data_IF_829757457129
#
_entry.id   IF_829757457129
#
_cell.length_a   1.000
_cell.length_b   1.000
_cell.length_c   1.000
_cell.angle_alpha   90.00
_cell.angle_beta   90.00
_cell.angle_gamma   90.00
#
_symmetry.space_group_name_H-M   'P 1'
#
loop_
_entity.id
_entity.type
_entity.pdbx_description
1 polymer ?
#
# COMPACT_ATOMS: atom_id res chain seq x y z
N UNK A 1 17.50 -10.79 -1.40
CA UNK A 1 18.20 -11.96 -1.56
C UNK A 1 17.22 -12.71 0.19
N UNK A 2 16.45 -13.45 0.29
CA UNK A 2 15.40 -14.33 1.28
C UNK A 2 16.61 -15.16 2.05
N UNK A 3 16.79 -15.31 3.21
CA UNK A 3 17.32 -16.51 3.73
C UNK A 3 16.37 -17.72 3.62
N UNK A 4 15.10 -17.27 3.99
CA UNK A 4 14.40 -18.66 4.00
C UNK A 4 13.92 -18.93 2.99
N UNK A 5 13.61 -18.09 1.44
CA UNK A 5 13.37 -19.09 -0.06
C UNK A 5 15.44 -19.91 -0.30
N UNK A 6 16.11 -19.04 -0.08
CA UNK A 6 17.68 -19.87 0.15
C UNK A 6 17.66 -21.22 0.49
N UNK A 7 17.31 -21.11 1.88
CA UNK A 7 17.10 -22.77 2.67
C UNK A 7 16.05 -23.18 2.09
N UNK A 8 15.36 -23.24 1.51
CA UNK A 8 13.78 -23.73 0.74
C UNK A 8 14.16 -23.97 -0.42
N UNK A 9 14.89 -23.54 -1.22
CA UNK A 9 15.54 -24.08 -2.61
C UNK A 9 16.83 -24.86 -2.58
N UNK A 10 17.67 -24.99 -1.27
CA UNK A 10 18.19 -25.78 -0.81
C UNK A 10 17.72 -27.44 -0.44
N UNK A 11 16.96 -27.11 0.66
CA UNK A 11 16.01 -28.44 0.82
C UNK A 11 15.48 -29.10 -0.56
N UNK A 12 15.04 -28.53 -1.16
CA UNK A 12 14.17 -29.04 -2.54
C UNK A 12 15.27 -29.49 -3.59
N UNK A 13 16.47 -29.37 -3.72
CA UNK A 13 17.36 -29.81 -4.23
C UNK A 13 18.04 -30.82 -3.61
N UNK A 14 17.88 -30.83 -2.10
CA UNK A 14 18.43 -32.09 -1.49
C UNK A 14 17.44 -33.30 -1.49
N UNK A 15 16.14 -33.03 -1.22
CA UNK A 15 14.68 -33.83 -1.57
C UNK A 15 14.87 -34.73 -2.81
N UNK A 16 15.22 -33.43 -3.60
CA UNK A 16 15.12 -34.39 -5.64
C UNK A 16 16.49 -35.13 -5.41
N UNK A 17 17.73 -34.98 -4.97
CA UNK A 17 18.86 -35.80 -4.94
C UNK A 17 18.68 -36.92 -4.59
N UNK A 18 18.05 -36.82 -3.21
CA UNK A 18 17.53 -38.42 -2.53
C UNK A 18 16.68 -39.04 -3.25
N UNK A 19 15.51 -37.89 -3.80
CA UNK A 19 14.86 -39.38 -4.97
C UNK A 19 15.75 -39.84 -5.80
N UNK A 20 16.24 -39.15 -6.40
CA UNK A 20 17.34 -39.73 -7.65
C UNK A 20 18.09 -40.64 -7.28
N UNK A 21 18.56 -41.25 -5.84
CA UNK A 21 19.44 -42.34 -5.47
C UNK A 21 17.64 -43.17 -4.61
N UNK A 22 17.10 -43.26 -5.23
CA UNK A 22 16.01 -43.79 -4.76
C UNK A 22 15.58 -43.91 -2.91
N UNK A 23 16.09 -42.60 -2.65
CA UNK A 23 15.91 -43.11 -0.96
C UNK A 23 14.54 -42.42 -0.43
N UNK A 24 14.07 -41.66 -1.17
CA UNK A 24 12.33 -41.28 -0.45
C UNK A 24 12.26 -40.87 -2.33
N UNK A 25 10.60 -40.78 -2.31
CA UNK A 25 9.50 -40.46 -2.87
C UNK A 25 9.21 -38.95 -3.11
N UNK A 26 8.77 -38.47 -4.10
CA UNK A 26 8.29 -37.53 -4.18
C UNK A 26 6.92 -36.92 -4.70
N UNK A 27 6.21 -35.91 -3.72
CA UNK A 27 4.91 -35.62 -4.22
C UNK A 27 5.06 -35.05 -5.73
N UNK A 28 3.69 -34.70 -6.36
CA UNK A 28 4.11 -34.27 -7.87
C UNK A 28 3.91 -32.93 -7.48
N UNK A 29 3.49 -32.09 -5.85
CA UNK A 29 3.89 -30.63 -5.72
C UNK A 29 4.61 -30.51 -4.59
N UNK A 30 5.35 -30.02 -4.37
CA UNK A 30 6.77 -29.36 -3.43
C UNK A 30 6.04 -28.21 -2.51
N UNK A 31 4.86 -27.33 -3.05
CA UNK A 31 4.41 -26.14 -2.47
C UNK A 31 3.86 -26.61 -1.17
N UNK A 32 3.83 -27.49 -0.23
CA UNK A 32 3.19 -27.75 0.78
C UNK A 32 4.52 -27.53 1.65
N UNK A 33 6.17 -27.53 1.03
CA UNK A 33 7.56 -27.25 2.10
C UNK A 33 7.42 -25.73 2.21
N UNK A 34 7.60 -25.65 3.58
CA UNK A 34 7.94 -24.11 3.72
C UNK A 34 9.41 -24.34 4.73
N UNK A 35 10.09 -22.89 4.98
CA UNK A 35 10.93 -22.36 6.29
C UNK A 35 10.58 -21.22 6.56
N UNK A 36 10.76 -21.19 7.75
CA UNK A 36 10.07 -20.09 8.80
C UNK A 36 11.18 -20.04 10.01
N UNK A 37 11.59 -19.15 10.61
CA UNK A 37 11.08 -18.63 12.36
C UNK A 37 11.08 -19.87 12.87
N UNK A 38 11.92 -20.27 13.81
CA UNK A 38 11.04 -21.18 14.55
C UNK A 38 11.22 -20.79 16.06
N UNK A 39 9.99 -20.94 16.56
CA UNK A 39 9.75 -20.35 18.18
C UNK A 39 11.05 -20.24 19.08
N UNK A 40 11.34 -19.11 19.53
CA UNK A 40 12.48 -18.28 20.24
C UNK A 40 13.27 -19.75 21.12
N UNK A 41 12.29 -20.50 22.13
CA UNK A 41 12.60 -21.28 22.52
C UNK A 41 13.55 -22.30 22.46
N UNK A 42 13.57 -22.74 20.82
CA UNK A 42 14.42 -23.57 20.21
C UNK A 42 15.43 -23.19 20.39
N UNK A 43 16.01 -22.10 19.79
CA UNK A 43 17.32 -21.62 19.91
C UNK A 43 17.66 -21.84 18.40
N UNK A 44 17.17 -21.87 17.34
CA UNK A 44 17.50 -22.48 15.93
C UNK A 44 17.28 -21.16 15.39
N UNK A 45 17.67 -21.25 14.12
CA UNK A 45 17.44 -19.91 12.71
C UNK A 45 16.82 -20.33 12.13
N UNK A 46 16.18 -21.36 11.19
CA UNK A 46 15.52 -21.81 10.24
C UNK A 46 14.80 -23.13 10.86
N UNK A 47 13.25 -22.86 10.17
CA UNK A 47 13.04 -24.20 11.09
C UNK A 47 12.38 -24.46 9.39
N UNK A 48 11.72 -26.14 9.53
CA UNK A 48 11.34 -26.83 8.01
C UNK A 48 10.21 -27.62 8.51
N UNK A 49 9.40 -27.77 7.49
CA UNK A 49 8.34 -29.17 8.34
C UNK A 49 8.46 -29.98 6.43
N UNK A 50 9.37 -29.79 5.67
CA UNK A 50 9.73 -30.67 5.04
C UNK A 50 9.24 -32.48 5.15
N UNK A 51 9.70 -33.05 6.10
CA UNK A 51 9.83 -34.19 6.61
C UNK A 51 8.27 -34.80 7.01
N UNK A 52 7.68 -33.65 7.46
CA UNK A 52 6.16 -33.67 7.30
C UNK A 52 5.10 -34.08 6.02
N UNK A 53 5.58 -32.98 5.53
CA UNK A 53 4.94 -33.16 4.02
C UNK A 53 5.22 -34.18 3.12
N UNK A 54 6.41 -35.01 3.14
CA UNK A 54 6.75 -36.08 2.63
C UNK A 54 6.45 -37.47 3.24
N UNK A 55 6.16 -37.08 4.58
CA UNK A 55 5.65 -38.91 5.30
C UNK A 55 4.24 -39.77 4.59
N UNK A 56 3.69 -39.15 4.57
CA UNK A 56 2.23 -39.63 3.61
C UNK A 56 2.56 -40.20 2.44
N UNK A 57 3.28 -39.65 1.46
CA UNK A 57 3.57 -40.97 0.14
C UNK A 57 5.00 -41.32 0.75
N UNK A 58 5.82 -41.46 1.12
CA UNK A 58 7.00 -42.05 1.74
C UNK A 58 6.39 -43.30 2.64
N UNK A 59 5.01 -43.49 2.81
CA UNK A 59 4.70 -44.34 3.90
C UNK A 59 5.74 -44.52 5.10
N UNK A 60 6.74 -43.55 5.75
CA UNK A 60 7.11 -43.74 6.74
C UNK A 60 6.85 -42.51 7.90
N UNK A 61 7.26 -42.80 8.99
CA UNK A 61 6.81 -41.58 9.97
C UNK A 61 7.65 -40.68 9.77
N UNK A 62 7.23 -39.17 10.37
CA UNK A 62 8.18 -37.80 9.89
C UNK A 62 9.45 -37.61 10.19
N UNK A 63 9.63 -38.28 11.90
CA UNK A 63 11.21 -38.40 12.51
C UNK A 63 12.02 -39.29 11.10
N UNK A 64 11.54 -40.16 10.73
CA UNK A 64 12.71 -41.05 10.09
C UNK A 64 12.87 -40.57 9.07
N UNK A 65 12.05 -40.02 8.23
CA UNK A 65 12.25 -39.20 6.73
C UNK A 65 13.16 -37.81 7.69
N UNK A 66 13.17 -37.21 8.76
CA UNK A 66 13.92 -35.79 9.32
C UNK A 66 14.86 -36.19 9.70
N UNK A 67 15.40 -37.86 9.82
CA UNK A 67 16.71 -37.90 9.97
C UNK A 67 17.74 -37.88 9.19
N UNK A 68 17.15 -38.70 7.73
CA UNK A 68 17.87 -38.71 6.28
C UNK A 68 18.13 -37.36 5.88
N UNK A 69 16.58 -36.54 5.90
CA UNK A 69 17.19 -35.24 5.85
C UNK A 69 18.22 -34.18 6.53
N UNK A 70 18.29 -34.42 7.47
CA UNK A 70 19.04 -33.50 8.84
C UNK A 70 20.78 -33.82 8.29
N UNK A 71 20.60 -35.43 8.16
CA UNK A 71 22.43 -36.13 8.01
C UNK A 71 22.61 -35.22 6.20
N UNK A 72 21.81 -35.36 5.51
CA UNK A 72 21.72 -34.15 4.10
C UNK A 72 22.02 -33.05 4.17
N UNK A 73 21.47 -32.51 4.86
CA UNK A 73 21.85 -31.10 5.65
C UNK A 73 22.92 -30.98 5.68
N UNK A 74 23.36 -31.30 7.21
CA UNK A 74 25.03 -31.48 7.40
C UNK A 74 25.91 -31.76 6.74
N UNK A 75 25.60 -32.64 5.99
CA UNK A 75 27.12 -33.07 5.00
C UNK A 75 27.26 -31.93 3.54
N UNK A 76 25.76 -31.43 3.28
CA UNK A 76 25.99 -30.37 2.10
C UNK A 76 26.66 -29.40 2.63
N UNK A 77 26.15 -28.65 3.41
CA UNK A 77 26.11 -27.36 3.86
C UNK A 77 26.53 -27.00 5.23
N UNK A 78 28.18 -26.59 4.90
CA UNK A 78 28.90 -26.30 6.18
C UNK A 78 28.64 -25.55 7.00
N UNK A 79 27.89 -24.09 6.43
CA UNK A 79 27.31 -23.20 7.10
C UNK A 79 26.60 -24.16 8.69
N UNK A 80 26.25 -25.17 8.14
CA UNK A 80 25.37 -25.52 9.46
C UNK A 80 25.93 -25.61 10.42
N UNK A 81 25.88 -25.30 12.13
CA UNK A 81 26.24 -25.75 13.10
C UNK A 81 25.49 -26.87 13.75
N UNK A 82 24.57 -27.16 13.89
CA UNK A 82 23.95 -27.80 14.55
C UNK A 82 22.15 -28.03 13.52
N UNK A 83 21.42 -29.41 13.60
CA UNK A 83 20.46 -29.61 12.88
C UNK A 83 19.81 -30.58 13.97
N UNK A 84 18.47 -30.31 14.34
CA UNK A 84 17.49 -30.60 15.47
C UNK A 84 16.41 -31.04 15.52
N UNK A 85 15.90 -32.51 15.60
CA UNK A 85 14.46 -32.83 14.96
C UNK A 85 13.96 -32.52 16.05
N UNK A 86 12.76 -31.74 15.65
CA UNK A 86 11.26 -32.11 16.85
C UNK A 86 9.80 -32.59 16.21
N UNK A 87 9.79 -33.62 17.19
CA UNK A 87 8.28 -33.86 17.17
C UNK A 87 7.47 -32.76 16.88
N UNK A 88 6.59 -33.04 15.58
CA UNK A 88 6.14 -34.44 14.72
C UNK A 88 7.06 -34.49 13.90
N UNK A 89 8.31 -34.19 12.95
CA UNK A 89 9.51 -34.08 12.32
C UNK A 89 9.43 -32.75 11.45
N UNK A 90 9.22 -31.64 12.75
CA UNK A 90 10.15 -30.48 12.20
C UNK A 90 11.63 -30.70 11.91
N UNK A 91 12.62 -30.27 11.39
CA UNK A 91 14.19 -30.37 11.02
C UNK A 91 14.15 -28.39 11.32
N UNK A 92 14.93 -28.31 12.48
CA UNK A 92 15.47 -27.03 13.24
C UNK A 92 16.96 -26.83 12.67
N UNK A 93 17.37 -25.66 11.65
CA UNK A 93 18.98 -25.18 11.23
C UNK A 93 19.55 -24.30 12.20
N UNK A 94 20.69 -24.62 12.87
CA UNK A 94 21.19 -23.47 13.59
C UNK A 94 22.22 -23.02 12.66
N UNK A 95 22.55 -21.97 11.96
CA UNK A 95 24.19 -21.75 11.88
C UNK A 95 25.13 -21.31 12.32
N UNK A 96 26.64 -21.29 11.89
CA UNK A 96 27.86 -21.36 12.58
C UNK A 96 27.85 -19.46 12.35
N UNK A 97 28.59 -19.06 13.27
CA UNK A 97 28.21 -17.89 13.39
C UNK A 97 29.39 -16.92 12.43
N UNK A 98 29.99 -17.41 11.72
CA UNK A 98 30.56 -16.60 10.45
C UNK A 98 29.66 -16.86 9.37
N UNK A 99 28.29 -17.51 9.27
CA UNK A 99 27.37 -17.72 8.92
C UNK A 99 26.80 -16.34 8.66
N UNK A 100 26.46 -15.36 9.69
CA UNK A 100 25.72 -14.08 9.91
C UNK A 100 26.89 -13.46 9.84
N UNK A 101 27.76 -12.94 10.36
CA UNK A 101 29.10 -12.13 9.59
C UNK A 101 28.88 -11.81 8.50
N UNK A 102 29.19 -12.98 7.37
CA UNK A 102 29.09 -13.03 5.93
C UNK A 102 27.87 -12.17 5.60
N UNK A 103 26.66 -12.78 6.23
CA UNK A 103 25.55 -12.30 5.83
C UNK A 103 25.19 -10.87 5.85
N UNK A 104 26.25 -10.51 7.02
CA UNK A 104 25.76 -9.21 6.99
C UNK A 104 26.95 -8.35 6.38
N UNK A 105 28.07 -8.71 5.89
CA UNK A 105 28.48 -8.10 5.27
C UNK A 105 28.09 -8.03 3.41
N UNK A 106 27.05 -8.95 3.48
CA UNK A 106 26.65 -8.89 1.88
C UNK A 106 25.44 -7.82 1.92
N UNK A 107 24.37 -7.81 3.21
CA UNK A 107 23.71 -7.04 3.78
C UNK A 107 24.61 -5.38 3.54
N UNK A 108 25.10 -5.27 3.95
CA UNK A 108 26.08 -3.91 3.52
C UNK A 108 26.21 -3.82 2.24
N UNK A 109 27.08 -4.60 1.40
CA UNK A 109 27.20 -4.61 -0.03
C UNK A 109 25.92 -4.52 -0.69
N UNK A 110 25.10 -4.63 -0.91
CA UNK A 110 23.82 -4.62 -1.28
C UNK A 110 23.16 -3.90 -0.86
N UNK A 111 22.88 -3.39 0.06
CA UNK A 111 22.21 -2.03 0.90
C UNK A 111 21.23 -1.75 0.28
N UNK A 112 20.85 -1.02 -0.93
CA UNK A 112 19.94 -0.90 -1.79
C UNK A 112 19.10 -1.35 -2.16
N UNK A 113 19.21 -2.80 -2.83
CA UNK A 113 18.74 -4.08 -3.52
C UNK A 113 18.38 -5.25 -2.13
N UNK A 114 18.88 -5.34 -1.09
CA UNK A 114 18.81 -6.84 -0.16
C UNK A 114 17.00 -6.30 0.09
N UNK A 115 16.60 -8.06 -0.28
CA UNK A 115 15.09 -7.90 0.00
C UNK A 115 14.58 -7.79 -1.18
N UNK A 116 14.68 -7.44 -2.39
CA UNK A 116 14.20 -7.28 -3.03
C UNK A 116 13.86 -8.55 -3.97
N UNK A 117 12.80 -8.77 -4.12
CA UNK A 117 12.25 -9.92 -4.94
C UNK A 117 12.05 -10.33 -6.17
N UNK A 118 13.45 -10.41 -6.80
CA UNK A 118 14.05 -10.62 -7.78
C UNK A 118 13.47 -11.71 -9.21
N UNK A 119 12.55 -12.88 -8.41
CA UNK A 119 11.70 -13.69 -8.86
C UNK A 119 10.45 -13.50 -9.26
N UNK A 120 9.71 -12.40 -8.51
CA UNK A 120 8.66 -11.72 -9.37
C UNK A 120 8.66 -10.87 -10.81
N UNK A 121 7.40 -10.91 -11.26
CA UNK A 121 7.15 -10.48 -12.19
C UNK A 121 6.61 -9.13 -12.31
N UNK A 122 7.29 -8.00 -13.47
CA UNK A 122 7.02 -6.57 -12.90
C UNK A 122 5.87 -6.70 -12.90
N UNK A 123 4.81 -5.69 -12.16
CA UNK A 123 3.38 -5.59 -12.34
C UNK A 123 3.37 -4.05 -12.56
N UNK A 124 2.33 -3.18 -12.73
CA UNK A 124 2.04 -1.94 -12.79
C UNK A 124 0.78 -1.38 -11.31
N UNK A 125 0.74 -0.91 -10.39
CA UNK A 125 0.06 -0.77 -9.53
C UNK A 125 -0.34 0.71 -9.85
N UNK A 126 -1.89 1.15 -9.48
CA UNK A 126 -2.45 2.49 -8.89
C UNK A 126 -3.06 2.08 -7.81
N UNK A 127 -2.57 3.18 -6.94
CA UNK A 127 -2.84 2.93 -5.68
C UNK A 127 -3.46 4.74 -4.87
N UNK A 128 -4.74 4.32 -4.82
CA UNK A 128 -5.26 6.09 -4.49
C UNK A 128 -5.54 5.72 -3.27
N UNK A 129 -4.95 6.91 -2.38
CA UNK A 129 -5.38 6.57 -1.22
C UNK A 129 -5.47 8.39 -0.42
N UNK A 130 -5.88 8.60 0.80
CA UNK A 130 -6.18 9.88 1.39
C UNK A 130 -7.57 10.44 0.71
N UNK A 131 -7.57 10.99 -0.57
CA UNK A 131 -8.40 10.87 -1.41
C UNK A 131 -9.53 11.59 -0.61
N UNK A 132 -9.26 13.14 0.16
CA UNK A 132 -10.24 13.66 1.25
C UNK A 132 -10.55 14.83 0.47
N UNK A 133 -12.08 15.37 0.69
CA UNK A 133 -12.66 16.49 0.25
C UNK A 133 -11.94 17.29 0.53
N UNK A 134 -11.77 18.51 -0.93
CA UNK A 134 -10.83 19.34 -0.33
C UNK A 134 -11.48 21.19 -0.51
N UNK A 135 -11.93 20.98 0.83
CA UNK A 135 -13.02 21.54 1.71
C UNK A 135 -12.36 22.20 2.86
N UNK A 136 -10.88 21.84 3.47
CA UNK A 136 -10.76 21.93 4.39
C UNK A 136 -8.98 21.26 4.90
N UNK A 137 -8.67 21.51 5.96
CA UNK A 137 -7.05 20.87 6.18
C UNK A 137 -7.09 19.41 6.46
N UNK A 138 -6.17 18.36 6.70
CA UNK A 138 -6.26 17.08 6.55
C UNK A 138 -5.88 17.18 8.17
N UNK A 139 -6.54 16.22 8.98
CA UNK A 139 -6.74 15.72 10.78
C UNK A 139 -5.87 14.38 10.54
N UNK A 140 -5.84 14.31 12.06
CA UNK A 140 -5.58 13.15 12.33
C UNK A 140 -6.03 11.37 11.82
N UNK A 141 -6.93 11.91 11.30
CA UNK A 141 -7.99 10.66 10.51
C UNK A 141 -7.82 10.33 9.48
N UNK A 142 -7.05 11.33 8.52
CA UNK A 142 -6.64 10.85 7.56
C UNK A 142 -5.29 10.74 7.28
N UNK A 143 -3.78 10.64 8.13
CA UNK A 143 -3.10 10.47 8.51
C UNK A 143 -2.71 8.70 8.47
N UNK A 144 -3.46 8.13 8.79
CA UNK A 144 -3.60 6.52 8.85
C UNK A 144 -3.13 6.26 7.49
N UNK A 145 -4.60 6.75 6.49
CA UNK A 145 -4.47 5.96 5.58
C UNK A 145 -3.54 6.84 4.70
N UNK A 146 -3.18 7.96 4.88
CA UNK A 146 -1.86 8.38 4.52
C UNK A 146 -0.97 7.87 4.23
N UNK A 147 -0.40 7.40 5.23
CA UNK A 147 1.07 6.78 5.78
C UNK A 147 0.71 5.15 5.06
N UNK A 148 -0.07 4.71 5.49
CA UNK A 148 -0.63 3.23 4.91
C UNK A 148 -0.18 2.97 3.19
N UNK A 149 -0.89 3.79 2.56
CA UNK A 149 -0.69 3.84 1.30
C UNK A 149 0.87 4.17 1.09
N UNK A 150 1.17 5.29 1.59
CA UNK A 150 2.73 5.51 1.00
C UNK A 150 3.38 4.52 1.16
N UNK A 151 3.09 3.79 2.72
CA UNK A 151 4.60 2.51 3.10
C UNK A 151 4.01 1.69 1.80
N UNK A 152 3.19 0.71 1.66
CA UNK A 152 1.99 0.16 0.51
C UNK A 152 3.25 0.75 -0.89
N UNK A 153 3.47 2.04 -1.00
CA UNK A 153 3.83 2.36 -2.44
C UNK A 153 4.95 1.97 -2.17
N UNK A 154 5.51 2.42 -2.02
CA UNK A 154 7.25 2.50 -0.96
C UNK A 154 7.82 1.19 -1.33
N UNK A 155 6.89 0.40 -0.80
CA UNK A 155 7.20 -0.99 -0.41
C UNK A 155 7.01 -1.97 -1.58
N UNK A 156 6.43 -1.74 -2.50
CA UNK A 156 5.67 -2.22 -4.06
C UNK A 156 6.73 -1.94 -4.84
N UNK A 157 7.20 -0.56 -4.78
CA UNK A 157 8.22 0.33 -5.69
C UNK A 157 9.47 -0.34 -5.26
N UNK A 158 9.60 -0.77 -4.46
CA UNK A 158 11.41 -1.37 -3.84
C UNK A 158 11.44 -2.87 -4.02
N UNK A 159 10.01 -3.53 -4.35
CA UNK A 159 10.41 -4.57 -5.13
C UNK A 159 10.15 -4.20 -6.61
N UNK A 160 10.92 -3.43 -6.96
CA UNK A 160 10.95 -3.78 -8.62
C UNK A 160 9.30 -2.85 -9.46
N UNK A 161 8.53 -2.90 -8.90
CA UNK A 161 6.77 -2.89 -9.55
C UNK A 161 7.22 -1.03 -10.25
N UNK A 162 5.89 -1.16 -10.89
CA UNK A 162 5.63 0.28 -11.33
C UNK A 162 4.54 0.50 -10.42
N UNK A 163 4.73 1.59 -9.83
CA UNK A 163 3.43 2.40 -9.07
C UNK A 163 3.29 3.94 -9.16
N UNK A 164 2.28 3.72 -9.22
CA UNK A 164 1.41 5.36 -9.57
C UNK A 164 0.50 5.68 -8.00
N UNK A 165 0.97 6.79 -7.26
CA UNK A 165 0.02 6.95 -6.41
C UNK A 165 -0.67 7.93 -7.01
N UNK A 166 -1.97 7.89 -6.38
CA UNK A 166 -3.03 8.78 -6.91
C UNK A 166 -4.25 9.23 -5.44
N UNK A 167 -4.78 10.57 -5.97
CA UNK A 167 -5.08 11.29 -5.16
C UNK A 167 -7.13 11.41 -5.91
N UNK A 168 -7.93 11.12 -5.56
CA UNK A 168 -8.93 11.31 -6.00
C UNK A 168 -9.40 13.32 -5.39
N UNK A 169 -9.77 14.08 -6.04
CA UNK A 169 -10.42 14.93 -6.42
C UNK A 169 -11.83 15.04 -5.80
N UNK A 170 -12.56 15.14 -4.84
CA UNK A 170 -14.02 15.27 -5.04
C UNK A 170 -14.36 16.94 -5.29
N UNK A 171 -14.32 17.42 -5.96
CA UNK A 171 -14.48 18.53 -6.63
C UNK A 171 -15.68 18.70 -7.63
N UNK A 172 -16.66 18.35 -6.97
CA UNK A 172 -18.27 17.88 -7.74
C UNK A 172 -19.11 17.82 -6.23
N UNK A 173 -20.62 18.60 -6.71
CA UNK A 173 -21.58 18.84 -5.77
C UNK A 173 -21.58 19.36 -4.60
N UNK A 174 -22.92 19.53 -3.75
CA UNK A 174 -23.06 20.58 -2.83
C UNK A 174 -22.00 21.20 -2.04
N UNK A 175 -21.27 19.90 -1.39
CA UNK A 175 -20.43 20.37 -1.03
C UNK A 175 -19.49 21.57 -1.21
N UNK A 176 -19.22 21.33 -2.28
CA UNK A 176 -18.48 22.57 -3.35
C UNK A 176 -18.46 23.43 -3.45
N UNK A 177 -20.28 23.59 -3.02
CA UNK A 177 -20.82 24.83 -3.27
C UNK A 177 -20.74 25.57 -2.38
N UNK A 178 -21.03 25.05 -1.05
CA UNK A 178 -21.26 25.64 0.42
C UNK A 178 -19.67 26.06 0.58
N UNK A 179 -18.78 25.52 0.38
CA UNK A 179 -17.33 25.72 0.75
C UNK A 179 -16.85 26.61 -0.13
N UNK A 180 -17.27 27.26 -1.33
CA UNK A 180 -16.74 28.16 -1.91
C UNK A 180 -17.36 29.44 -1.77
N UNK A 181 -19.25 29.11 -1.54
CA UNK A 181 -19.72 30.20 -0.35
C UNK A 181 -18.60 30.29 0.89
N UNK A 182 -18.50 30.00 1.47
CA UNK A 182 -17.99 30.67 2.38
C UNK A 182 -16.20 30.92 2.37
N UNK A 183 -15.69 30.58 1.86
CA UNK A 183 -14.68 31.58 0.73
C UNK A 183 -15.01 32.72 0.47
N UNK A 184 -16.11 32.93 -0.03
CA UNK A 184 -16.92 34.02 -0.52
C UNK A 184 -17.41 34.59 0.80
N UNK A 185 -17.54 34.71 1.18
CA UNK A 185 -17.97 35.16 2.48
C UNK A 185 -16.44 35.98 3.54
N UNK A 186 -16.03 34.91 3.59
CA UNK A 186 -14.55 35.10 4.43
C UNK A 186 -13.94 36.32 3.11
N UNK A 187 -13.76 36.16 1.94
CA UNK A 187 -13.85 37.55 0.79
C UNK A 187 -14.48 38.86 1.19
N UNK A 188 -15.56 38.77 1.32
CA UNK A 188 -16.65 39.52 1.66
C UNK A 188 -15.99 40.76 3.00
N UNK A 189 -16.09 39.14 4.16
CA UNK A 189 -15.52 40.19 5.36
C UNK A 189 -14.42 41.29 5.39
N UNK A 190 -13.01 40.65 4.57
CA UNK A 190 -12.31 41.36 4.01
C UNK A 190 -11.93 42.78 3.80
N UNK A 191 -12.58 42.21 2.37
CA UNK A 191 -12.72 43.69 1.30
C UNK A 191 -13.90 44.40 1.28
N UNK A 192 -14.50 44.65 2.21
CA UNK A 192 -16.22 45.01 2.86
C UNK A 192 -16.62 45.19 3.87
N UNK A 193 -15.98 44.64 5.23
CA UNK A 193 -16.00 44.62 6.37
C UNK A 193 -17.40 44.35 6.43
N UNK A 194 -17.60 43.31 6.07
CA UNK A 194 -19.11 42.37 6.31
C UNK A 194 -19.13 41.13 7.32
N UNK A 195 -20.06 40.76 8.12
CA UNK A 195 -19.92 39.75 8.65
C UNK A 195 -19.83 38.67 8.41
N UNK A 196 -19.04 37.34 8.89
CA UNK A 196 -19.31 36.34 8.07
C UNK A 196 -20.59 35.49 9.00
N UNK A 197 -21.57 35.09 8.25
CA UNK A 197 -22.55 34.12 8.38
C UNK A 197 -22.63 32.93 9.49
N UNK A 198 -22.08 32.81 10.97
CA UNK A 198 -22.01 31.72 11.64
C UNK A 198 -22.96 31.17 11.94
N UNK A 199 -24.51 31.79 12.12
CA UNK A 199 -25.17 31.20 11.87
C UNK A 199 -25.63 29.63 10.84
N UNK A 200 -25.51 29.74 9.90
CA UNK A 200 -25.21 29.15 8.84
C UNK A 200 -24.34 27.55 9.22
N UNK A 201 -25.33 26.56 9.09
CA UNK A 201 -25.02 25.19 9.42
C UNK A 201 -24.18 25.05 8.02
N UNK A 202 -24.78 25.01 7.15
CA UNK A 202 -23.89 24.63 5.64
C UNK A 202 -22.58 25.06 5.72
N UNK A 203 -21.77 26.27 6.16
CA UNK A 203 -20.87 27.43 6.19
C UNK A 203 -19.78 26.60 6.53
N UNK A 204 -18.73 26.47 6.01
CA UNK A 204 -17.57 26.21 6.70
C UNK A 204 -17.07 27.35 7.34
N UNK A 205 -16.74 27.14 8.86
CA UNK A 205 -16.62 28.45 9.80
C UNK A 205 -14.47 28.57 9.81
N UNK A 206 -14.02 27.44 9.64
CA UNK A 206 -12.62 27.30 9.72
C UNK A 206 -11.68 28.21 9.40
N UNK A 207 -10.71 28.97 10.23
CA UNK A 207 -9.72 29.71 9.87
C UNK A 207 -9.18 29.36 8.80
N UNK A 208 -8.73 28.90 8.42
CA UNK A 208 -8.20 28.27 7.15
C UNK A 208 -8.56 29.48 5.85
N UNK A 209 -9.68 29.73 5.74
CA UNK A 209 -10.44 30.24 4.70
C UNK A 209 -10.07 31.77 4.72
N UNK A 210 -9.63 31.95 6.16
CA UNK A 210 -9.30 33.53 5.37
C UNK A 210 -8.16 33.75 5.03
N UNK A 211 -6.82 32.57 5.28
CA UNK A 211 -5.43 32.60 4.56
C UNK A 211 -5.92 32.88 2.75
N UNK A 212 -7.05 31.64 2.43
CA UNK A 212 -7.34 31.22 1.25
C UNK A 212 -8.07 32.69 0.56
N UNK A 213 -9.08 33.10 1.30
CA UNK A 213 -9.32 34.38 0.46
C UNK A 213 -8.74 35.79 0.68
N UNK A 214 -7.19 35.74 1.49
CA UNK A 214 -6.43 36.66 1.43
C UNK A 214 -5.79 36.54 -0.26
N UNK A 215 -4.97 34.83 0.02
CA UNK A 215 -4.28 34.69 -1.27
C UNK A 215 -4.91 34.68 -2.80
N UNK A 216 -6.35 34.35 -2.59
CA UNK A 216 -7.45 34.73 -4.19
C UNK A 216 -7.22 36.15 -4.25
N UNK A 217 -7.70 37.30 -3.15
CA UNK A 217 -8.11 38.62 -3.44
C UNK A 217 -6.76 39.18 -4.09
N UNK A 218 -5.62 38.39 -3.11
CA UNK A 218 -3.77 39.09 -3.63
C UNK A 218 -3.54 39.13 -5.25
N UNK A 219 -4.40 37.58 -5.40
CA UNK A 219 -3.45 36.70 -6.83
C UNK A 219 -4.53 37.46 -8.06
N UNK A 220 -5.75 37.60 -7.73
CA UNK A 220 -6.59 38.18 -8.83
C UNK A 220 -7.30 39.75 -8.63
N UNK A 221 -6.96 40.65 -8.39
CA UNK A 221 -6.85 41.95 -8.44
C UNK A 221 -8.31 42.44 -8.95
N UNK A 222 -8.58 41.73 -10.46
CA UNK A 222 -9.29 42.54 -11.06
C UNK A 222 -10.59 41.65 -10.60
N UNK A 223 -10.59 40.78 -10.24
CA UNK A 223 -11.80 40.32 -9.94
C UNK A 223 -12.94 41.24 -9.04
N UNK A 224 -13.90 41.24 -9.73
CA UNK A 224 -15.39 41.76 -8.74
C UNK A 224 -15.93 40.71 -8.09
N UNK A 225 -15.97 40.97 -6.92
CA UNK A 225 -16.22 40.26 -5.82
C UNK A 225 -17.66 40.72 -5.51
N UNK A 226 -18.44 41.57 -5.82
CA UNK A 226 -19.73 42.54 -5.64
C UNK A 226 -20.89 41.56 -5.56
N UNK A 227 -20.96 40.25 -6.49
CA UNK A 227 -21.89 39.58 -6.80
C UNK A 227 -21.44 38.17 -7.40
N UNK A 228 -22.01 37.05 -6.37
CA UNK A 228 -21.56 35.61 -5.98
C UNK A 228 -22.11 35.40 -7.34
N UNK A 229 -22.94 35.26 -8.22
CA UNK A 229 -23.25 34.08 -9.41
C UNK A 229 -22.47 34.55 -10.50
N UNK A 230 -21.68 35.82 -10.60
CA UNK A 230 -21.15 36.04 -12.06
C UNK A 230 -19.60 35.40 -11.82
N UNK A 231 -19.53 35.57 -10.75
CA UNK A 231 -17.81 34.91 -10.62
C UNK A 231 -17.63 33.17 -9.49
N UNK A 232 -19.12 32.41 -9.66
CA UNK A 232 -18.76 31.07 -9.08
C UNK A 232 -17.94 30.35 -9.44
N UNK A 233 -18.42 30.22 -10.66
CA UNK A 233 -17.69 29.24 -11.41
C UNK A 233 -15.92 29.16 -11.08
N UNK A 234 -15.44 30.85 -11.09
CA UNK A 234 -14.47 31.25 -11.09
C UNK A 234 -13.50 31.03 -9.87
N UNK A 235 -14.62 31.34 -8.48
CA UNK A 235 -14.03 31.31 -7.21
C UNK A 235 -14.23 29.83 -6.94
N UNK A 236 -15.15 29.06 -7.46
CA UNK A 236 -14.89 27.66 -6.94
C UNK A 236 -13.40 26.79 -7.42
N UNK A 237 -12.91 27.24 -8.67
CA UNK A 237 -12.29 26.77 -9.39
C UNK A 237 -10.88 27.64 -8.12
N UNK A 238 -10.56 28.33 -8.03
CA UNK A 238 -9.53 29.12 -7.59
C UNK A 238 -9.69 28.49 -5.56
N UNK A 239 -11.05 28.39 -5.24
CA UNK A 239 -11.14 28.10 -4.03
C UNK A 239 -10.40 26.31 -3.67
N UNK A 240 -10.48 25.81 -5.04
CA UNK A 240 -10.39 24.09 -5.04
C UNK A 240 -8.39 23.95 -5.32
N UNK A 241 -8.34 25.47 -5.75
CA UNK A 241 -6.86 25.01 -5.91
C UNK A 241 -6.11 25.56 -4.60
N UNK A 242 -6.62 26.36 -3.94
CA UNK A 242 -6.18 26.85 -2.35
C UNK A 242 -5.85 25.83 -1.49
N UNK A 243 -7.10 25.00 -1.68
CA UNK A 243 -7.67 23.58 -0.74
C UNK A 243 -6.79 22.34 -1.08
N UNK A 244 -6.55 22.54 -2.48
CA UNK A 244 -5.35 21.37 -2.64
C UNK A 244 -3.64 21.74 -2.64
N UNK A 245 -3.59 23.46 -2.54
CA UNK A 245 -2.30 23.73 -2.48
C UNK A 245 -2.15 22.82 -0.74
N UNK A 246 -3.30 23.50 0.37
CA UNK A 246 -2.78 23.32 1.40
C UNK A 246 -2.91 21.80 1.52
N UNK A 247 -3.92 20.82 1.06
CA UNK A 247 -3.48 19.30 0.83
C UNK A 247 -2.16 18.88 0.71
N UNK A 248 -1.52 18.96 -0.31
CA UNK A 248 -0.24 18.97 -0.90
C UNK A 248 0.83 19.33 0.17
N UNK A 249 1.01 20.35 1.44
CA UNK A 249 1.60 20.87 1.99
C UNK A 249 0.99 19.94 3.63
N UNK A 250 0.38 19.90 3.79
CA UNK A 250 0.48 19.00 4.50
C UNK A 250 0.65 17.30 4.21
N UNK A 251 0.90 17.10 3.44
CA UNK A 251 0.70 15.36 2.72
C UNK A 251 2.49 15.63 2.32
N UNK A 252 3.08 16.83 2.25
CA UNK A 252 4.70 16.81 1.88
C UNK A 252 5.19 17.37 3.78
N UNK A 253 4.18 17.59 4.55
CA UNK A 253 5.17 17.48 6.04
C UNK A 253 5.24 16.33 6.34
N UNK A 254 4.54 15.00 5.95
CA UNK A 254 4.71 13.73 6.14
C UNK A 254 5.96 12.80 4.96
N UNK A 255 6.15 13.45 4.05
CA UNK A 255 7.09 13.29 3.27
C UNK A 255 6.46 12.24 1.85
N UNK A 256 5.15 12.53 1.61
CA UNK A 256 4.05 11.63 1.08
C UNK A 256 4.03 12.74 0.14
N UNK A 257 4.14 12.32 -1.49
CA UNK A 257 3.95 13.42 -2.44
C UNK A 257 3.18 12.31 -3.40
N UNK A 258 1.64 12.43 -3.97
CA UNK A 258 1.04 11.97 -4.70
C UNK A 258 1.91 11.96 -6.41
N UNK A 259 1.39 11.49 -7.30
CA UNK A 259 1.64 11.33 -8.93
C UNK A 259 0.70 12.19 -9.35
N UNK A 260 -0.37 11.94 -9.09
CA UNK A 260 -1.98 12.32 -9.91
C UNK A 260 -2.29 12.65 -8.92
N UNK A 261 -3.40 13.66 -9.51
CA UNK A 261 -4.27 14.40 -8.47
C UNK A 261 -5.68 14.45 -9.60
N UNK A 262 -6.63 13.61 -9.41
CA UNK A 262 -8.42 13.14 -10.60
C UNK A 262 -9.11 14.10 -10.57
N UNK A 263 -9.48 14.63 -10.85
CA UNK A 263 -10.40 15.64 -10.52
C UNK A 263 -11.81 14.78 -10.72
N UNK A 264 -13.30 14.68 -10.12
CA UNK A 264 -14.37 14.27 -10.24
C UNK A 264 -15.61 15.36 -11.12
N UNK A 265 -14.95 16.50 -11.06
CA UNK A 265 -15.82 17.20 -11.98
C UNK A 265 -15.07 16.84 -13.30
N UNK A 266 -14.25 17.17 -13.77
CA UNK A 266 -13.39 16.51 -15.00
C UNK A 266 -14.28 15.35 -14.89
N UNK A 267 -14.37 14.23 -15.23
CA UNK A 267 -14.97 12.88 -15.38
C UNK A 267 -16.83 13.14 -15.61
N UNK A 268 -17.08 13.98 -15.05
CA UNK A 268 -18.37 14.18 -15.01
C UNK A 268 -18.66 14.90 -16.28
N UNK A 269 -17.86 16.39 -16.48
CA UNK A 269 -18.11 17.12 -17.67
C UNK A 269 -18.02 15.87 -19.01
N UNK A 270 -16.82 15.00 -19.04
CA UNK A 270 -16.66 14.40 -19.87
C UNK A 270 -17.54 12.81 -20.45
N UNK A 271 -18.86 13.15 -19.19
CA UNK A 271 -19.54 11.92 -19.49
C UNK A 271 -19.05 10.71 -19.45
N UNK A 272 -17.86 10.73 -18.88
CA UNK A 272 -17.77 9.49 -18.04
C UNK A 272 -18.64 8.14 -16.92
N UNK A 273 -18.88 9.25 -16.08
CA UNK A 273 -20.07 8.26 -15.46
C UNK A 273 -21.34 8.13 -16.00
N UNK A 274 -21.87 8.75 -16.85
CA UNK A 274 -23.20 8.30 -18.20
C UNK A 274 -22.58 7.07 -18.88
N UNK A 275 -21.20 6.96 -19.67
CA UNK A 275 -20.28 5.74 -20.37
C UNK A 275 -20.41 4.65 -19.48
N UNK A 276 -20.14 4.48 -18.02
CA UNK A 276 -20.11 3.53 -17.05
C UNK A 276 -21.56 2.96 -17.50
N UNK A 277 -22.51 3.86 -16.67
CA UNK A 277 -23.68 3.27 -16.46
C UNK A 277 -24.51 2.47 -17.83
N UNK A 278 -24.22 3.71 -18.68
CA UNK A 278 -24.43 2.59 -20.01
C UNK A 278 -24.04 1.43 -20.50
N UNK A 279 -23.09 0.75 -20.09
CA UNK A 279 -22.27 0.13 -20.24
C UNK A 279 -22.68 -1.13 -19.39
N UNK A 280 -22.57 -0.47 -18.17
CA UNK A 280 -23.27 -1.33 -16.82
C UNK A 280 -24.78 -1.89 -17.13
N UNK A 281 -25.57 -1.36 -17.96
CA UNK A 281 -26.64 -1.66 -17.99
C UNK A 281 -27.15 -2.44 -19.40
N UNK A 282 -26.28 -1.97 -20.45
CA UNK A 282 -26.54 -3.14 -21.73
C UNK A 282 -25.89 -4.54 -21.18
N UNK A 283 -24.42 -4.48 -20.64
CA UNK A 283 -24.14 -6.01 -19.79
C UNK A 283 -25.19 -6.75 -18.80
N UNK A 284 -26.18 -5.74 -18.33
CA UNK A 284 -27.25 -6.22 -17.16
C UNK A 284 -26.78 -6.44 -16.29
N UNK A 285 -25.75 -5.82 -16.01
CA UNK A 285 -24.51 -5.88 -14.86
C UNK A 285 -26.03 -5.13 -13.46
N UNK A 286 -26.41 -3.97 -14.04
CA UNK A 286 -26.99 -3.27 -13.25
C UNK A 286 -28.49 -2.87 -14.11
N UNK A 287 -29.62 -2.54 -13.29
CA UNK A 287 -30.72 -2.23 -13.71
C UNK A 287 -31.79 -1.38 -12.46
N UNK A 288 -32.22 -0.64 -13.01
CA UNK A 288 -33.30 0.65 -12.41
C UNK A 288 -34.51 -0.14 -11.35
N UNK A 289 -34.09 0.22 -10.25
CA UNK A 289 -35.16 -0.50 -9.32
C UNK A 289 -35.40 0.77 -8.36
N UNK A 290 -35.80 0.54 -7.05
CA UNK A 290 -36.80 1.29 -6.25
C UNK A 290 -36.16 0.26 -4.89
N UNK A 291 -35.44 0.96 -3.74
CA UNK A 291 -34.79 0.58 -2.61
C UNK A 291 -36.19 0.59 -1.91
N UNK A 292 -36.48 -0.45 -1.42
CA UNK A 292 -37.29 -0.54 -0.62
C UNK A 292 -36.53 0.04 0.86
N UNK A 293 -37.42 0.81 1.44
CA UNK A 293 -37.25 1.89 2.96
C UNK A 293 -36.99 0.31 4.03
#
# INVERSE_FOLDING_TARGET
MNIFDQYLDKIKKIILDLSKKGKIILPDNLDGINTEIPPEKFNCDISTNVAMVLSKINKKPPLELAEILAKSLENEDKSIKEVSILKPGFINIKFQPEFWTNFSKEIIKNAKTFGINTNEQKKNYLIEFVSANPTGPLHVGHCRGAILGDVISNVLSFNNHKVTKEYYVNDYGNQIINFTKSVYFRIREIKFNETFPTDNEDLYPGEYLIEFANNIISSNPKIDFTNYDAISEQLTSLSIDEAIKLIKKNLSSLGIVHDNFVSEKKLVLNQEVEKVVENLQKNKFVYKGKIKA
#
